data_IF_846908753322
#
_entry.id   IF_846908753322
#
_cell.length_a   1.000
_cell.length_b   1.000
_cell.length_c   1.000
_cell.angle_alpha   90.00
_cell.angle_beta   90.00
_cell.angle_gamma   90.00
#
_symmetry.space_group_name_H-M   'P 1'
#
loop_
_entity.id
_entity.type
_entity.pdbx_description
1 polymer ?
#
# COMPACT_ATOMS: atom_id res chain seq x y z
N UNK A 1 -9.59 -36.26 -14.16
CA UNK A 1 -8.13 -35.87 -13.92
C UNK A 1 -7.90 -34.89 -15.32
N UNK A 2 -9.29 -33.54 -15.46
CA UNK A 2 -8.87 -32.84 -16.81
C UNK A 2 -9.17 -31.19 -16.23
N UNK A 3 -8.31 -30.69 -15.41
CA UNK A 3 -8.61 -29.83 -14.40
C UNK A 3 -7.19 -28.99 -14.66
N UNK A 4 -6.35 -29.03 -15.36
CA UNK A 4 -4.85 -28.00 -15.40
C UNK A 4 -4.95 -27.10 -16.39
N UNK A 5 -5.67 -27.39 -17.88
CA UNK A 5 -5.61 -26.11 -18.97
C UNK A 5 -6.41 -24.38 -18.38
N UNK A 6 -7.17 -23.98 -17.72
CA UNK A 6 -7.27 -22.90 -17.47
C UNK A 6 -6.09 -22.34 -16.68
N UNK A 7 -5.63 -22.96 -15.48
CA UNK A 7 -4.64 -22.72 -14.87
C UNK A 7 -3.24 -22.48 -15.94
N UNK A 8 -2.95 -23.17 -16.64
CA UNK A 8 -1.73 -23.05 -17.66
C UNK A 8 -2.31 -22.18 -18.70
N UNK A 9 -3.39 -21.80 -19.34
CA UNK A 9 -3.55 -20.68 -20.28
C UNK A 9 -3.25 -19.45 -19.29
N UNK A 10 -4.23 -18.91 -18.21
CA UNK A 10 -3.61 -18.44 -17.43
C UNK A 10 -2.22 -18.10 -16.96
N UNK A 11 -1.39 -18.73 -16.65
CA UNK A 11 0.09 -18.88 -15.80
C UNK A 11 0.92 -18.22 -17.83
N UNK A 12 0.33 -18.70 -19.16
CA UNK A 12 0.86 -18.08 -19.79
C UNK A 12 0.45 -16.72 -20.56
N UNK A 13 -0.51 -16.06 -20.04
CA UNK A 13 -1.30 -14.88 -20.56
C UNK A 13 -0.53 -14.25 -19.31
N UNK A 14 0.03 -14.55 -17.96
CA UNK A 14 0.15 -13.58 -17.25
C UNK A 14 2.16 -14.00 -17.37
N UNK A 15 2.74 -14.42 -17.32
CA UNK A 15 3.88 -14.82 -17.90
C UNK A 15 4.08 -14.29 -19.23
N UNK A 16 3.23 -13.70 -20.20
CA UNK A 16 3.56 -13.30 -21.37
C UNK A 16 3.22 -11.74 -21.51
N UNK A 17 2.11 -11.50 -20.86
CA UNK A 17 1.48 -10.00 -20.79
C UNK A 17 3.38 -9.36 -19.46
N UNK A 18 3.45 -10.46 -18.16
CA UNK A 18 4.87 -9.94 -17.60
C UNK A 18 5.55 -9.92 -18.68
N UNK A 19 6.44 -10.64 -19.09
CA UNK A 19 7.36 -10.50 -20.28
C UNK A 19 7.13 -9.66 -21.18
N UNK A 20 6.22 -9.55 -21.69
CA UNK A 20 5.60 -7.80 -22.62
C UNK A 20 6.17 -6.44 -22.03
N UNK A 21 5.60 -6.34 -21.03
CA UNK A 21 5.84 -5.52 -20.17
C UNK A 21 7.42 -5.32 -19.40
N UNK A 22 8.07 -6.37 -19.28
CA UNK A 22 9.42 -6.16 -18.77
C UNK A 22 10.22 -5.21 -20.02
N UNK A 23 9.82 -6.09 -21.43
CA UNK A 23 10.39 -4.94 -22.68
C UNK A 23 10.02 -4.07 -22.84
N UNK A 24 8.79 -3.61 -22.12
CA UNK A 24 8.09 -2.19 -22.50
C UNK A 24 9.39 -1.38 -21.34
N UNK A 25 9.29 -2.24 -20.56
CA UNK A 25 10.03 -1.24 -19.21
C UNK A 25 11.37 -1.13 -19.35
N UNK A 26 12.23 -2.17 -19.16
CA UNK A 26 13.49 -2.14 -20.06
C UNK A 26 14.03 -1.61 -20.88
N UNK A 27 13.03 -0.81 -22.14
CA UNK A 27 13.11 -0.15 -23.07
C UNK A 27 12.67 0.71 -22.28
N UNK A 28 12.71 1.50 -21.56
CA UNK A 28 12.38 2.92 -20.22
C UNK A 28 12.96 3.23 -19.84
N UNK A 29 14.42 2.11 -19.57
CA UNK A 29 15.57 1.94 -18.43
C UNK A 29 15.23 3.28 -17.28
N UNK A 30 15.23 4.44 -17.82
CA UNK A 30 15.64 5.64 -16.47
C UNK A 30 14.49 5.87 -15.93
N UNK A 31 13.13 5.13 -16.48
CA UNK A 31 11.77 5.24 -15.61
C UNK A 31 11.91 4.39 -14.98
N UNK A 32 12.65 2.82 -14.38
CA UNK A 32 12.42 2.19 -13.30
C UNK A 32 13.20 2.35 -12.20
N UNK A 33 14.66 3.20 -12.47
CA UNK A 33 15.11 3.63 -11.07
C UNK A 33 14.42 4.67 -10.22
N UNK A 34 14.26 5.54 -11.49
CA UNK A 34 13.04 6.70 -10.90
C UNK A 34 11.33 6.75 -10.28
N UNK A 35 10.78 5.37 -10.90
CA UNK A 35 10.10 4.79 -10.11
C UNK A 35 9.97 4.24 -8.48
N UNK A 36 11.05 3.53 -8.31
CA UNK A 36 11.70 2.88 -7.27
C UNK A 36 12.28 4.19 -6.34
N UNK A 37 12.80 4.82 -6.29
CA UNK A 37 13.33 6.00 -5.79
C UNK A 37 12.15 6.27 -4.64
N UNK A 38 11.33 6.68 -5.04
CA UNK A 38 9.94 7.44 -4.29
C UNK A 38 9.62 6.69 -3.22
N UNK A 39 9.66 5.10 -3.54
CA UNK A 39 9.12 4.26 -1.83
C UNK A 39 10.36 3.79 -1.50
N UNK A 40 11.52 3.82 -1.86
CA UNK A 40 12.35 3.49 -0.98
C UNK A 40 12.83 5.39 0.24
N UNK A 41 12.70 6.04 -0.73
CA UNK A 41 12.83 7.13 0.50
C UNK A 41 11.85 7.00 1.15
N UNK A 42 10.63 7.07 0.57
CA UNK A 42 9.53 7.22 1.54
C UNK A 42 9.61 6.19 2.83
N UNK A 43 10.42 4.69 2.83
CA UNK A 43 10.62 3.74 3.85
C UNK A 43 11.66 4.40 4.30
N UNK A 44 12.58 4.95 4.30
CA UNK A 44 14.04 5.12 4.87
C UNK A 44 13.58 6.08 5.75
N UNK A 45 12.98 7.11 5.31
CA UNK A 45 12.29 8.41 6.32
C UNK A 45 11.74 8.15 7.45
N UNK A 46 10.83 6.57 7.12
CA UNK A 46 9.98 6.49 8.33
C UNK A 46 10.59 5.51 9.31
N UNK A 47 11.22 4.79 8.85
CA UNK A 47 12.77 4.11 9.44
C UNK A 47 13.93 5.14 10.30
N UNK A 48 13.71 6.67 10.01
CA UNK A 48 14.69 7.53 10.32
C UNK A 48 15.98 7.10 10.13
N UNK A 49 16.60 6.59 8.53
CA UNK A 49 17.60 6.35 8.04
C UNK A 49 18.42 7.73 7.55
N UNK A 50 19.28 7.94 7.62
CA UNK A 50 20.35 9.03 7.28
C UNK A 50 19.68 9.01 6.06
N UNK A 51 19.61 9.98 5.18
CA UNK A 51 20.11 10.19 3.56
C UNK A 51 21.25 9.75 3.13
N UNK A 52 22.35 10.13 3.76
CA UNK A 52 24.06 9.47 3.67
C UNK A 52 23.93 7.68 3.61
N UNK A 53 23.42 7.47 4.07
CA UNK A 53 23.08 5.75 4.11
C UNK A 53 22.35 5.43 2.67
N UNK A 54 21.26 6.02 2.21
CA UNK A 54 20.55 5.61 0.88
C UNK A 54 21.51 6.02 0.23
N UNK A 55 22.69 6.93 -0.10
CA UNK A 55 23.31 6.96 -1.19
C UNK A 55 24.47 5.68 -1.71
N UNK A 56 24.74 5.04 -0.04
CA UNK A 56 25.51 3.98 -0.85
C UNK A 56 24.97 3.00 -1.84
N UNK A 57 23.38 2.90 -2.13
CA UNK A 57 23.07 2.12 -3.50
C UNK A 57 23.36 2.35 -4.57
N UNK A 58 23.87 1.26 -5.16
CA UNK A 58 24.41 1.70 -6.71
C UNK A 58 23.68 2.57 -7.70
N UNK A 59 22.32 2.41 -7.21
CA UNK A 59 21.40 2.88 -7.89
C UNK A 59 20.73 4.30 -8.03
N UNK A 60 21.31 4.58 -6.63
CA UNK A 60 20.75 5.91 -5.34
C UNK A 60 22.10 7.50 -6.58
N UNK A 61 23.18 7.08 -7.78
CA UNK A 61 24.25 7.74 -7.62
C UNK A 61 23.06 8.44 -8.39
N UNK A 62 23.38 10.39 -8.03
CA UNK A 62 22.65 11.16 -8.97
C UNK A 62 22.77 11.45 -10.52
N UNK A 63 22.32 10.66 -11.48
CA UNK A 63 22.62 11.07 -12.87
C UNK A 63 23.80 12.55 -13.06
N UNK A 64 25.02 12.81 -12.94
CA UNK A 64 25.84 13.19 -13.81
C UNK A 64 25.58 14.41 -14.20
N UNK A 65 25.03 15.82 -13.76
CA UNK A 65 24.85 17.32 -14.13
C UNK A 65 24.83 17.15 -15.39
N UNK A 66 24.54 16.83 -16.87
CA UNK A 66 24.26 16.73 -18.03
C UNK A 66 24.76 18.33 -18.02
N UNK A 67 26.01 18.61 -18.49
CA UNK A 67 26.44 20.23 -18.84
C UNK A 67 25.80 20.56 -19.80
N UNK A 68 24.69 21.58 -19.25
CA UNK A 68 23.67 22.36 -20.35
C UNK A 68 24.64 23.51 -21.17
N UNK A 69 25.27 22.89 -22.15
CA UNK A 69 25.38 23.62 -23.16
C UNK A 69 24.64 24.79 -23.73
N UNK A 70 25.15 25.56 -24.15
CA UNK A 70 24.05 27.05 -23.59
C UNK A 70 23.08 27.14 -24.93
N UNK A 71 21.79 27.50 -24.53
CA UNK A 71 21.14 27.22 -25.88
C UNK A 71 21.17 29.02 -26.74
N UNK A 72 21.03 28.60 -28.23
CA UNK A 72 21.66 30.07 -28.66
C UNK A 72 19.92 30.99 -28.42
N UNK A 73 19.66 32.06 -27.96
CA UNK A 73 19.07 33.02 -27.56
C UNK A 73 18.23 32.85 -28.70
N UNK A 74 16.66 33.28 -28.43
CA UNK A 74 15.92 33.26 -29.64
C UNK A 74 15.19 34.46 -29.67
N UNK A 75 15.54 34.97 -31.19
CA UNK A 75 15.25 36.61 -31.27
C UNK A 75 13.97 36.92 -30.76
N UNK A 76 13.70 38.20 -30.57
CA UNK A 76 12.62 38.80 -29.61
C UNK A 76 12.29 39.46 -30.64
N UNK A 77 10.78 39.27 -30.33
CA UNK A 77 9.57 39.46 -31.58
C UNK A 77 9.55 41.14 -31.64
N UNK A 78 9.46 41.69 -32.50
CA UNK A 78 9.35 43.41 -33.16
C UNK A 78 7.84 43.21 -33.24
N UNK A 79 7.07 43.47 -32.77
CA UNK A 79 5.54 43.42 -33.46
C UNK A 79 4.78 44.37 -32.64
N UNK A 80 4.98 45.29 -33.13
CA UNK A 80 3.77 46.80 -32.77
C UNK A 80 2.49 45.94 -32.63
N UNK A 81 1.83 45.47 -31.49
CA UNK A 81 0.57 45.41 -31.80
C UNK A 81 -0.55 46.80 -31.23
N UNK A 82 -1.27 47.23 -32.29
CA UNK A 82 -2.24 48.69 -31.86
C UNK A 82 -3.42 47.67 -31.44
N UNK A 83 -3.71 48.61 -30.08
CA UNK A 83 -4.73 48.58 -28.77
C UNK A 83 -5.49 48.30 -29.59
N UNK A 84 -6.60 47.15 -28.95
CA UNK A 84 -8.14 47.20 -29.26
C UNK A 84 -9.06 47.30 -28.36
N UNK A 85 -10.17 48.30 -28.22
CA UNK A 85 -10.83 49.21 -26.99
C UNK A 85 -10.93 48.11 -25.66
N UNK A 86 -11.46 47.88 -24.86
CA UNK A 86 -11.87 47.24 -23.88
C UNK A 86 -12.93 47.02 -24.02
N UNK A 87 -13.59 45.76 -24.07
CA UNK A 87 -15.11 45.13 -24.03
C UNK A 87 -15.64 45.95 -22.46
N UNK A 88 -17.06 45.98 -22.47
CA UNK A 88 -17.84 46.85 -21.29
C UNK A 88 -17.79 45.99 -20.33
N UNK A 89 -17.72 46.53 -19.44
CA UNK A 89 -17.72 45.68 -17.92
C UNK A 89 -19.14 45.43 -17.57
N UNK A 90 -19.16 43.48 -17.62
CA UNK A 90 -20.16 42.92 -17.28
C UNK A 90 -19.79 42.66 -15.92
N UNK A 91 -20.62 42.68 -14.93
CA UNK A 91 -19.75 42.56 -13.15
C UNK A 91 -19.79 41.10 -13.51
N UNK A 92 -19.00 40.71 -12.86
CA UNK A 92 -18.49 39.64 -12.51
C UNK A 92 -19.36 38.93 -11.04
N UNK A 93 -19.80 38.50 -11.66
CA UNK A 93 -20.27 36.92 -10.34
C UNK A 93 -19.70 36.30 -10.18
N UNK A 94 -19.18 36.60 -8.93
CA UNK A 94 -18.13 35.89 -7.91
C UNK A 94 -19.15 35.08 -7.47
N UNK A 95 -18.82 33.67 -8.75
CA UNK A 95 -19.14 32.34 -8.51
C UNK A 95 -18.03 32.05 -7.37
N UNK A 96 -18.32 32.12 -6.02
CA UNK A 96 -17.88 31.35 -4.78
C UNK A 96 -17.75 29.99 -4.98
N UNK A 97 -16.87 29.80 -5.69
CA UNK A 97 -16.11 27.96 -5.78
C UNK A 97 -16.05 28.08 -4.49
N UNK A 98 -17.29 26.89 -3.79
CA UNK A 98 -17.75 26.61 -2.76
C UNK A 98 -16.33 25.63 -2.56
N UNK A 99 -15.31 25.86 -1.46
CA UNK A 99 -14.30 25.09 -1.52
C UNK A 99 -14.71 23.65 -0.91
N UNK A 100 -14.17 22.39 -1.76
CA UNK A 100 -14.79 21.45 -1.12
C UNK A 100 -14.37 21.10 0.70
N UNK A 101 -15.30 21.33 1.40
CA UNK A 101 -14.84 20.69 3.05
C UNK A 101 -13.87 19.58 2.89
N UNK A 102 -12.82 20.16 3.28
CA UNK A 102 -11.48 19.03 3.50
C UNK A 102 -12.32 17.45 3.89
N UNK A 103 -12.71 16.72 3.30
CA UNK A 103 -13.04 15.29 3.46
C UNK A 103 -12.78 14.82 4.48
N UNK A 104 -12.60 14.72 5.76
CA UNK A 104 -12.11 13.91 6.99
C UNK A 104 -11.45 12.99 6.31
N UNK A 105 -10.41 12.45 6.67
CA UNK A 105 -9.11 11.52 6.33
C UNK A 105 -10.23 10.22 5.88
N UNK A 106 -9.68 9.81 4.81
CA UNK A 106 -10.31 8.34 4.63
C UNK A 106 -9.60 7.20 5.50
N UNK A 107 -10.29 6.55 5.80
CA UNK A 107 -9.67 5.30 6.53
C UNK A 107 -8.55 4.49 5.87
N UNK A 108 -7.22 4.32 6.52
CA UNK A 108 -6.00 3.62 5.81
C UNK A 108 -6.21 2.09 5.43
N UNK A 109 -6.80 1.81 4.56
CA UNK A 109 -6.86 0.50 4.09
C UNK A 109 -5.41 -0.07 3.86
N UNK A 110 -5.15 -1.29 3.87
CA UNK A 110 -4.02 -1.86 3.12
C UNK A 110 -2.71 -2.08 4.01
N UNK A 111 -2.49 -3.44 5.26
CA UNK A 111 -1.40 -3.38 5.41
C UNK A 111 -0.77 -4.28 4.09
N UNK A 112 0.34 -5.13 4.32
CA UNK A 112 0.92 -5.59 3.69
C UNK A 112 0.75 -7.04 3.94
N UNK A 113 0.74 -8.06 3.01
CA UNK A 113 0.18 -9.40 3.45
C UNK A 113 0.69 -10.35 4.71
N UNK A 114 0.30 -9.56 5.80
CA UNK A 114 0.20 -10.69 7.08
C UNK A 114 -0.85 -10.67 7.66
N UNK A 115 -0.87 -12.36 7.67
CA UNK A 115 -1.77 -12.77 8.41
C UNK A 115 -2.05 -12.04 9.68
N UNK A 116 -3.18 -12.34 10.28
CA UNK A 116 -3.59 -12.01 12.00
C UNK A 116 -2.22 -12.32 12.74
N UNK A 117 -2.17 -11.76 13.15
CA UNK A 117 -0.54 -11.94 14.53
C UNK A 117 -1.10 -13.21 15.53
N UNK A 118 -0.77 -14.42 15.36
CA UNK A 118 -1.19 -15.45 15.96
C UNK A 118 -0.50 -15.75 17.23
N UNK A 119 -1.16 -15.20 18.31
CA UNK A 119 -0.41 -15.29 19.96
C UNK A 119 0.50 -16.56 19.48
N UNK A 120 2.18 -16.42 20.41
CA UNK A 120 2.48 -17.51 20.51
C UNK A 120 1.81 -18.54 21.69
N UNK A 121 2.61 -19.79 21.49
CA UNK A 121 2.14 -20.89 22.34
C UNK A 121 2.67 -19.95 23.97
N UNK A 122 2.22 -20.07 24.41
CA UNK A 122 2.38 -19.37 26.19
C UNK A 122 2.26 -17.85 26.08
N UNK A 123 2.34 -17.02 25.47
CA UNK A 123 2.00 -15.49 25.35
C UNK A 123 0.69 -15.42 25.32
N UNK A 124 0.56 -13.93 25.91
CA UNK A 124 -1.11 -13.71 25.67
C UNK A 124 -1.03 -12.48 25.07
N UNK A 125 0.55 -11.77 24.42
CA UNK A 125 0.79 -10.52 23.39
C UNK A 125 1.08 -11.34 22.44
N UNK A 126 0.50 -10.47 21.61
CA UNK A 126 0.70 -10.87 19.85
C UNK A 126 0.91 -9.24 18.89
N UNK A 127 1.56 -9.36 18.21
CA UNK A 127 1.29 -8.07 17.47
C UNK A 127 1.92 -8.09 15.82
N UNK A 128 1.64 -7.25 15.36
CA UNK A 128 2.12 -6.79 13.93
C UNK A 128 2.42 -5.44 13.86
N UNK A 129 3.52 -4.97 12.89
CA UNK A 129 4.26 -3.78 12.67
C UNK A 129 4.12 -3.81 10.79
N UNK A 130 4.01 -2.74 10.37
CA UNK A 130 4.13 -2.90 8.65
C UNK A 130 4.17 -1.47 8.31
N UNK A 131 5.09 -1.02 7.11
CA UNK A 131 5.19 -0.03 6.74
C UNK A 131 4.79 -0.81 4.83
N UNK A 132 4.20 0.41 3.75
CA UNK A 132 3.86 -0.08 2.39
C UNK A 132 4.43 1.42 2.22
N UNK A 133 5.33 1.69 1.55
CA UNK A 133 5.52 2.66 0.12
C UNK A 133 4.92 2.47 -1.24
N UNK A 134 4.38 3.17 -1.76
CA UNK A 134 3.97 3.08 -3.07
C UNK A 134 4.61 4.71 -3.88
N UNK A 135 4.60 4.46 -5.30
CA UNK A 135 4.98 6.05 -6.22
C UNK A 135 3.66 6.23 -6.20
N UNK A 136 3.75 7.57 -6.03
CA UNK A 136 2.65 8.53 -5.99
C UNK A 136 2.91 9.96 -5.51
N UNK A 137 2.16 10.86 -5.96
CA UNK A 137 1.91 11.98 -5.62
C UNK A 137 1.02 12.17 -3.73
N UNK A 138 1.87 12.43 -2.88
CA UNK A 138 0.48 13.23 -2.06
C UNK A 138 -0.20 14.17 -1.96
N UNK A 139 -0.78 14.08 -3.37
CA UNK A 139 -1.76 15.49 -3.47
C UNK A 139 -3.36 14.91 -2.79
N UNK A 140 -3.81 15.76 -1.58
CA UNK A 140 -4.64 15.70 -1.44
C UNK A 140 -5.65 15.78 -2.30
N UNK A 141 -6.38 14.49 -2.73
CA UNK A 141 -7.72 14.21 -3.51
C UNK A 141 -8.76 14.08 -2.63
N UNK A 142 -10.12 14.96 -2.71
CA UNK A 142 -10.99 14.61 -2.04
C UNK A 142 -10.89 12.81 -2.80
N UNK A 143 -11.57 11.86 -1.80
CA UNK A 143 -11.84 10.80 -2.28
C UNK A 143 -11.02 9.35 -1.68
N UNK A 144 -10.21 9.63 -0.50
CA UNK A 144 -9.52 8.82 -0.35
C UNK A 144 -8.44 8.22 -1.06
N UNK A 145 -7.12 7.83 -0.49
CA UNK A 145 -5.76 7.40 -0.11
C UNK A 145 -5.80 5.95 -0.49
N UNK A 146 -6.94 4.98 -0.93
CA UNK A 146 -6.71 3.54 -0.83
C UNK A 146 -5.58 2.79 -1.25
N UNK A 147 -4.71 2.19 -0.50
CA UNK A 147 -3.65 1.54 -1.16
C UNK A 147 -2.41 2.48 -1.22
N UNK A 148 -2.67 3.64 -0.32
CA UNK A 148 -1.34 5.08 -0.35
C UNK A 148 0.16 4.08 0.16
N UNK A 149 0.76 4.73 0.54
CA UNK A 149 2.03 5.02 1.54
C UNK A 149 1.84 5.37 3.03
N UNK A 150 1.73 3.47 3.82
CA UNK A 150 1.54 3.72 5.23
C UNK A 150 2.48 3.46 5.99
N UNK A 151 2.43 3.50 7.03
CA UNK A 151 2.28 2.33 8.33
C UNK A 151 1.50 2.19 9.64
N UNK A 152 1.95 1.85 10.22
CA UNK A 152 1.21 1.07 10.89
C UNK A 152 1.65 0.04 12.09
N UNK A 153 0.73 -0.26 12.88
CA UNK A 153 1.49 -1.39 14.14
C UNK A 153 0.02 -1.58 14.78
N UNK A 154 -0.17 -3.10 15.16
CA UNK A 154 -1.55 -3.53 16.27
C UNK A 154 -0.61 -4.27 17.11
N UNK A 155 -1.34 -4.61 18.37
CA UNK A 155 -1.04 -4.97 19.45
C UNK A 155 -2.18 -5.69 19.88
N UNK A 156 -2.14 -7.19 20.58
CA UNK A 156 -3.15 -7.73 20.90
C UNK A 156 -2.79 -8.41 22.59
N UNK A 157 -3.89 -8.32 23.19
CA UNK A 157 -3.88 -8.89 24.43
C UNK A 157 -4.75 -10.07 24.87
N UNK A 158 -4.41 -11.47 24.81
CA UNK A 158 -5.54 -12.69 24.58
C UNK A 158 -6.27 -12.36 26.45
N UNK A 159 -7.65 -12.43 26.13
CA UNK A 159 -8.23 -12.67 27.55
C UNK A 159 -8.75 -14.48 28.00
N UNK A 160 -8.43 -14.58 28.87
CA UNK A 160 -8.86 -15.93 29.28
C UNK A 160 -8.64 -16.90 28.70
N UNK A 161 -8.62 -17.86 29.00
CA UNK A 161 -8.24 -19.11 28.98
C UNK A 161 -8.04 -20.05 27.86
N UNK A 162 -9.31 -19.66 27.29
CA UNK A 162 -9.90 -19.77 25.53
C UNK A 162 -8.98 -18.99 24.58
N UNK A 163 -8.42 -17.64 24.99
CA UNK A 163 -7.84 -16.97 24.40
C UNK A 163 -8.51 -16.30 23.20
N UNK A 164 -9.70 -16.94 22.92
CA UNK A 164 -10.62 -16.00 21.67
C UNK A 164 -10.99 -14.80 21.85
N UNK A 165 -10.53 -14.18 22.84
CA UNK A 165 -11.32 -12.38 22.78
C UNK A 165 -9.76 -11.91 23.14
N UNK A 166 -9.47 -11.04 22.75
CA UNK A 166 -7.88 -10.08 23.03
C UNK A 166 -8.38 -8.84 23.00
N UNK A 167 -8.08 -8.28 23.89
CA UNK A 167 -8.11 -6.73 23.50
C UNK A 167 -7.20 -6.04 22.47
N UNK A 168 -7.14 -5.49 21.88
CA UNK A 168 -6.85 -4.63 20.41
C UNK A 168 -6.49 -3.28 20.77
N UNK A 169 -5.05 -2.70 20.45
CA UNK A 169 -4.73 -1.61 20.06
C UNK A 169 -4.09 -1.21 18.97
N UNK A 170 -4.79 -0.19 18.18
CA UNK A 170 -4.22 -0.25 16.68
C UNK A 170 -3.24 1.46 16.42
N UNK A 171 -2.63 1.57 15.90
CA UNK A 171 -2.04 3.34 15.11
C UNK A 171 -2.08 2.90 13.78
N UNK A 172 -1.79 3.76 13.09
CA UNK A 172 -1.68 3.67 11.69
C UNK A 172 -1.68 5.39 11.41
N UNK A 173 -1.04 5.67 10.24
CA UNK A 173 -0.37 6.70 9.54
C UNK A 173 0.12 6.51 8.09
N UNK A 174 -0.20 7.64 7.35
CA UNK A 174 0.08 7.51 5.65
C UNK A 174 1.74 8.47 5.97
N UNK A 175 2.25 8.18 5.23
CA UNK A 175 3.92 8.13 4.88
C UNK A 175 4.15 9.48 5.04
N UNK A 176 2.75 10.30 4.67
CA UNK A 176 2.60 11.75 3.95
C UNK A 176 1.44 12.10 3.93
N UNK A 177 0.99 13.83 4.36
CA UNK A 177 -0.07 13.90 4.76
C UNK A 177 -0.65 13.71 5.88
N UNK A 178 -2.03 14.17 6.13
CA UNK A 178 -3.02 13.72 6.90
C UNK A 178 -3.44 12.58 6.88
N UNK A 179 -4.21 11.84 8.73
CA UNK A 179 -5.02 10.63 8.59
C UNK A 179 -3.96 9.64 9.28
N UNK A 180 -3.94 10.11 10.44
CA UNK A 180 -3.52 9.19 11.06
C UNK A 180 -4.51 8.55 12.34
N UNK A 181 -4.59 7.53 12.35
CA UNK A 181 -5.56 7.06 13.28
C UNK A 181 -4.86 5.99 14.35
N UNK A 182 -5.58 6.17 15.88
CA UNK A 182 -5.10 4.92 16.65
C UNK A 182 -6.63 4.88 16.93
N UNK A 183 -6.47 3.16 17.49
CA UNK A 183 -8.07 2.53 17.38
C UNK A 183 -7.66 1.58 18.76
N UNK A 184 -9.04 1.31 19.44
CA UNK A 184 -8.77 0.25 20.96
C UNK A 184 -10.24 -0.27 20.59
N UNK A 185 -10.38 -1.25 21.35
CA UNK A 185 -11.14 -2.28 20.98
C UNK A 185 -10.89 -3.94 21.18
N UNK A 186 -11.86 -4.94 20.97
CA UNK A 186 -12.27 -6.24 20.78
C UNK A 186 -11.97 -6.79 19.80
N UNK A 187 -10.78 -8.09 19.56
CA UNK A 187 -10.56 -9.04 18.67
C UNK A 187 -11.62 -10.10 19.31
N UNK A 188 -12.56 -10.79 18.41
CA UNK A 188 -12.62 -12.18 18.54
C UNK A 188 -13.01 -13.16 17.84
N UNK A 189 -12.21 -14.04 18.01
CA UNK A 189 -12.02 -15.39 17.29
C UNK A 189 -13.49 -16.02 17.46
N UNK A 190 -14.29 -16.55 16.46
CA UNK A 190 -15.58 -17.42 17.61
C UNK A 190 -15.08 -18.92 16.87
N UNK A 191 -14.49 -19.01 15.99
CA UNK A 191 -14.16 -19.93 15.43
C UNK A 191 -12.95 -20.77 15.67
N UNK A 192 -12.17 -21.83 15.42
CA UNK A 192 -10.75 -22.20 15.18
C UNK A 192 -10.38 -21.87 13.62
N UNK A 193 -11.55 -21.24 12.57
CA UNK A 193 -10.82 -20.48 11.46
C UNK A 193 -10.10 -19.33 12.05
N UNK A 194 -9.36 -18.97 11.37
CA UNK A 194 -8.51 -17.58 11.16
C UNK A 194 -9.09 -16.38 10.77
N UNK A 195 -10.60 -16.22 11.18
CA UNK A 195 -11.46 -15.31 10.98
C UNK A 195 -11.87 -14.87 12.56
N UNK A 196 -11.60 -13.19 12.71
CA UNK A 196 -11.83 -12.37 13.77
C UNK A 196 -12.89 -11.63 13.57
N UNK A 197 -13.80 -10.83 14.45
CA UNK A 197 -14.85 -10.21 14.44
C UNK A 197 -13.82 -9.37 15.48
N UNK A 198 -13.86 -7.99 15.09
CA UNK A 198 -13.12 -6.61 15.04
C UNK A 198 -14.35 -5.43 15.35
N UNK A 199 -14.52 -5.05 16.34
CA UNK A 199 -15.30 -3.88 17.24
C UNK A 199 -14.25 -2.77 18.17
N UNK A 200 -14.17 -1.91 17.45
CA UNK A 200 -13.06 -1.16 17.80
C UNK A 200 -14.28 0.11 18.10
N UNK A 201 -13.28 0.87 18.70
CA UNK A 201 -13.22 2.84 18.31
C UNK A 201 -12.23 3.26 17.34
N UNK A 202 -12.41 4.33 16.84
CA UNK A 202 -11.50 5.08 15.77
C UNK A 202 -11.01 6.02 16.11
N UNK A 203 -9.86 6.85 16.25
CA UNK A 203 -9.87 8.12 17.01
C UNK A 203 -8.97 8.87 16.03
N UNK A 204 -9.60 9.54 15.39
CA UNK A 204 -8.59 10.65 14.31
C UNK A 204 -7.41 11.41 15.37
N UNK A 205 -6.27 11.31 15.11
CA UNK A 205 -5.33 12.03 15.75
C UNK A 205 -4.66 13.65 15.12
N UNK A 206 -5.10 13.84 13.84
CA UNK A 206 -4.86 14.72 12.63
C UNK A 206 -5.89 15.60 12.61
N UNK A 207 -6.73 15.64 13.04
CA UNK A 207 -7.93 16.09 12.53
C UNK A 207 -9.21 15.35 11.77
N UNK A 208 -10.12 15.47 11.47
CA UNK A 208 -11.56 14.44 11.32
C UNK A 208 -11.97 14.17 12.58
N UNK A 209 -13.06 13.30 12.06
CA UNK A 209 -14.10 12.63 13.25
C UNK A 209 -13.38 10.69 13.00
N UNK A 210 -13.52 10.37 14.30
CA UNK A 210 -13.51 9.12 14.72
C UNK A 210 -14.76 8.49 15.00
N UNK A 211 -14.86 6.77 15.28
CA UNK A 211 -16.16 6.78 15.52
C UNK A 211 -16.11 5.07 15.72
N UNK A 212 -17.32 4.21 16.24
CA UNK A 212 -16.88 2.90 16.31
C UNK A 212 -16.77 2.40 14.96
N UNK A 213 -16.59 1.31 15.19
CA UNK A 213 -16.25 0.32 14.28
C UNK A 213 -17.03 -0.93 14.43
N UNK A 214 -17.00 -1.87 13.43
CA UNK A 214 -17.30 -3.25 13.44
C UNK A 214 -16.88 -3.89 12.33
N UNK A 215 -15.93 -4.77 12.21
CA UNK A 215 -15.62 -5.50 10.95
C UNK A 215 -15.07 -7.04 11.15
N UNK A 216 -14.56 -7.95 9.96
CA UNK A 216 -14.43 -9.05 10.31
C UNK A 216 -13.02 -8.74 9.43
N UNK A 217 -11.70 -9.71 9.83
CA UNK A 217 -10.73 -10.13 9.66
C UNK A 217 -10.34 -11.11 9.07
N UNK A 218 -9.90 -11.62 8.26
CA UNK A 218 -9.28 -13.12 8.09
C UNK A 218 -7.84 -13.12 7.37
N UNK A 219 -7.35 -15.20 7.28
CA UNK A 219 -5.99 -14.33 6.36
C UNK A 219 -5.57 -16.09 6.27
N UNK A 220 -5.00 -16.65 5.37
CA UNK A 220 -4.64 -18.01 5.50
C UNK A 220 -2.81 -18.02 5.07
N UNK A 221 -2.09 -19.04 5.02
CA UNK A 221 -1.23 -19.56 4.72
C UNK A 221 0.31 -18.75 5.23
N UNK A 222 1.69 -18.53 4.92
CA UNK A 222 1.90 -19.14 3.88
C UNK A 222 1.20 -21.10 3.73
N UNK A 223 0.53 -21.35 2.78
CA UNK A 223 -0.09 -22.51 2.78
C UNK A 223 0.53 -23.57 1.27
N UNK A 224 1.02 -24.34 1.19
CA UNK A 224 1.72 -25.15 -0.12
C UNK A 224 0.63 -25.43 -0.92
N UNK A 225 0.35 -25.59 -1.89
CA UNK A 225 -0.58 -26.14 -2.77
C UNK A 225 0.14 -26.81 -3.81
N UNK A 226 1.00 -26.51 -4.77
CA UNK A 226 1.23 -27.64 -5.78
C UNK A 226 2.77 -27.38 -6.25
N UNK A 227 3.29 -27.95 -6.62
CA UNK A 227 5.00 -27.81 -7.08
C UNK A 227 5.86 -26.75 -6.75
N UNK A 228 6.36 -26.89 -4.93
CA UNK A 228 6.64 -25.48 -4.07
C UNK A 228 6.06 -24.50 -4.38
N UNK A 229 4.91 -23.94 -4.63
CA UNK A 229 4.23 -23.00 -4.69
C UNK A 229 3.28 -22.60 -3.45
N UNK A 230 3.34 -21.32 -2.70
CA UNK A 230 2.99 -21.21 -1.66
C UNK A 230 2.16 -19.72 -1.60
N UNK A 231 0.88 -20.33 -0.78
CA UNK A 231 -0.38 -18.93 -1.08
C UNK A 231 -0.55 -18.83 0.19
N UNK A 232 -0.78 -17.30 0.52
CA UNK A 232 -0.73 -16.85 1.31
C UNK A 232 -2.13 -15.82 0.79
N UNK A 233 -2.41 -15.36 1.97
CA UNK A 233 -3.54 -14.41 1.58
C UNK A 233 -4.33 -13.61 3.03
N UNK A 234 -4.85 -12.35 2.43
CA UNK A 234 -5.57 -11.72 4.07
C UNK A 234 -6.82 -11.05 2.98
N UNK A 235 -8.16 -10.93 4.18
CA UNK A 235 -9.14 -9.95 3.59
C UNK A 235 -9.96 -9.21 5.07
N UNK A 236 -10.71 -8.15 5.02
CA UNK A 236 -11.15 -7.81 6.16
C UNK A 236 -12.32 -6.65 5.54
N UNK A 237 -13.50 -6.69 6.06
CA UNK A 237 -14.19 -5.60 5.52
C UNK A 237 -14.91 -5.44 6.76
N UNK A 238 -15.32 -3.89 7.19
CA UNK A 238 -15.98 -3.41 8.19
C UNK A 238 -16.95 -1.69 7.80
N UNK A 239 -17.56 -1.79 8.63
CA UNK A 239 -18.36 -0.44 9.04
C UNK A 239 -17.51 0.66 9.38
N UNK A 240 -17.60 1.94 9.72
CA UNK A 240 -17.13 2.48 10.76
C UNK A 240 -18.21 4.13 11.00
N UNK A 241 -18.88 3.81 11.79
CA UNK A 241 -19.87 4.56 12.19
C UNK A 241 -19.79 6.32 12.41
N UNK A 242 -19.14 6.85 11.18
CA UNK A 242 -19.20 8.17 11.33
C UNK A 242 -19.16 8.80 10.22
N UNK A 243 -19.56 10.39 10.17
CA UNK A 243 -20.59 10.46 9.10
C UNK A 243 -21.61 10.06 8.56
N UNK A 244 -22.02 9.47 7.68
CA UNK A 244 -23.20 8.81 7.08
C UNK A 244 -22.91 7.21 6.52
N UNK A 245 -21.70 6.89 7.68
CA UNK A 245 -21.19 5.82 7.62
C UNK A 245 -20.20 5.13 6.83
N UNK A 246 -19.17 4.75 6.98
CA UNK A 246 -18.28 4.40 6.01
C UNK A 246 -17.70 2.54 6.04
N UNK A 247 -18.59 2.39 4.63
CA UNK A 247 -18.30 0.60 4.43
C UNK A 247 -17.13 0.92 3.64
N UNK A 248 -16.01 -0.13 4.25
CA UNK A 248 -14.47 -0.19 3.73
C UNK A 248 -14.50 -2.22 3.29
N UNK A 249 -13.44 -2.06 2.48
CA UNK A 249 -13.15 -3.70 2.28
C UNK A 249 -11.81 -3.92 1.43
N UNK A 250 -10.80 -4.29 2.22
CA UNK A 250 -9.78 -4.63 1.22
C UNK A 250 -8.78 -6.14 1.68
N UNK A 251 -7.89 -6.37 0.96
CA UNK A 251 -7.42 -7.62 0.76
C UNK A 251 -6.61 -8.10 -0.22
N UNK A 252 -5.58 -9.21 0.04
CA UNK A 252 -5.24 -9.44 -1.20
C UNK A 252 -4.13 -11.27 -1.03
N UNK A 253 -4.19 -11.00 -1.90
CA UNK A 253 -3.49 -13.15 -2.03
C UNK A 253 -1.69 -12.84 -2.94
N UNK A 254 -1.39 -13.44 -2.25
CA UNK A 254 -0.09 -13.56 -3.33
C UNK A 254 0.11 -15.56 -3.49
N UNK A 255 0.79 -15.53 -4.19
CA UNK A 255 1.65 -17.37 -4.75
C UNK A 255 2.79 -16.43 -4.94
N UNK A 256 3.65 -17.36 -4.23
CA UNK A 256 4.76 -17.03 -4.50
C UNK A 256 5.87 -18.70 -3.91
N UNK A 257 6.96 -18.63 -5.14
CA UNK A 257 7.89 -20.11 -5.86
C UNK A 257 8.72 -19.46 -4.20
N UNK A 258 9.43 -20.29 -3.55
CA UNK A 258 11.00 -20.19 -3.03
C UNK A 258 12.15 -20.36 -3.91
N UNK A 259 12.85 -19.42 -3.81
CA UNK A 259 14.07 -19.49 -4.84
C UNK A 259 15.19 -19.91 -3.82
N UNK A 260 15.40 -20.33 -3.12
CA UNK A 260 16.14 -20.46 -2.04
C UNK A 260 16.67 -19.59 -0.87
N UNK A 261 17.85 -19.67 -0.45
CA UNK A 261 18.20 -18.93 0.94
C UNK A 261 19.73 -18.15 -0.22
N UNK A 262 19.84 -17.04 0.43
CA UNK A 262 21.36 -16.05 0.20
C UNK A 262 21.88 -15.59 1.45
N UNK A 263 22.40 -16.40 1.70
CA UNK A 263 23.07 -16.39 3.47
C UNK A 263 21.87 -17.02 4.06
N UNK A 264 21.82 -15.73 4.96
CA UNK A 264 20.15 -15.97 6.14
C UNK A 264 19.18 -16.03 5.85
N UNK A 265 19.00 -14.90 4.61
CA UNK A 265 17.41 -14.43 3.94
C UNK A 265 17.14 -15.23 3.16
N UNK A 266 15.94 -15.77 3.35
CA UNK A 266 15.38 -16.64 2.57
C UNK A 266 14.40 -15.94 1.26
N UNK A 267 14.68 -16.24 -0.05
CA UNK A 267 14.14 -15.01 -1.18
C UNK A 267 13.21 -16.37 -1.85
N UNK A 268 11.66 -15.55 -2.25
CA UNK A 268 10.95 -16.33 -3.29
C UNK A 268 10.41 -15.45 -4.36
N UNK A 269 9.74 -15.64 -5.20
CA UNK A 269 9.29 -15.03 -6.22
C UNK A 269 8.24 -15.28 -6.58
N UNK A 270 7.02 -14.42 -6.66
CA UNK A 270 5.44 -14.79 -7.09
C UNK A 270 4.72 -13.51 -8.15
N UNK A 271 3.46 -14.06 -7.47
CA UNK A 271 2.54 -13.11 -8.06
C UNK A 271 1.40 -12.48 -6.72
N UNK A 272 1.34 -10.89 -7.05
CA UNK A 272 -0.27 -10.87 -6.10
C UNK A 272 -1.09 -10.16 -7.10
N UNK A 273 -2.28 -10.37 -5.95
CA UNK A 273 -3.48 -9.64 -6.49
C UNK A 273 -4.02 -9.08 -4.89
N UNK A 274 -4.30 -7.26 -5.67
CA UNK A 274 -4.44 -6.96 -4.20
C UNK A 274 -5.72 -6.05 -4.87
N UNK A 275 -6.92 -5.60 -3.62
CA UNK A 275 -8.05 -5.30 -3.98
C UNK A 275 -8.26 -4.27 -2.57
N UNK A 276 -9.11 -3.55 -2.94
CA UNK A 276 -9.68 -2.71 -1.87
C UNK A 276 -10.81 -1.88 -2.20
N UNK A 277 -11.93 -1.55 -1.36
CA UNK A 277 -13.14 -0.53 -1.72
C UNK A 277 -13.50 0.18 -0.40
N UNK A 278 -13.94 1.42 -0.74
CA UNK A 278 -14.84 2.35 0.19
C UNK A 278 -15.48 3.30 -0.63
N UNK A 279 -15.73 3.88 0.51
CA UNK A 279 -17.40 5.25 0.07
C UNK A 279 -16.12 5.59 -1.22
N UNK A 280 -16.94 6.14 -2.30
CA UNK A 280 -16.16 6.66 -3.71
C UNK A 280 -14.49 6.35 -4.58
N UNK A 281 -14.07 5.02 -3.77
CA UNK A 281 -12.92 4.80 -4.27
C UNK A 281 -13.03 3.12 -4.37
N UNK A 282 -11.99 2.51 -5.19
CA UNK A 282 -11.99 0.97 -5.24
C UNK A 282 -10.85 1.09 -6.20
N UNK A 283 -9.83 0.11 -5.81
CA UNK A 283 -9.03 -0.80 -6.85
C UNK A 283 -9.03 -2.10 -6.80
N UNK A 284 -8.11 -2.64 -8.02
CA UNK A 284 -7.78 -3.74 -7.86
C UNK A 284 -6.48 -3.88 -8.85
N UNK A 285 -5.57 -4.67 -7.71
CA UNK A 285 -4.01 -4.60 -8.80
C UNK A 285 -3.87 -5.98 -9.05
N UNK A 286 -2.79 -6.34 -9.98
CA UNK A 286 -2.23 -7.65 -9.75
C UNK A 286 -0.89 -7.04 -10.66
N UNK A 287 -0.09 -8.30 -10.26
CA UNK A 287 1.54 -7.83 -11.12
C UNK A 287 2.29 -9.10 -9.96
N UNK A 288 3.83 -8.80 -10.42
CA UNK A 288 4.99 -9.89 -9.86
C UNK A 288 5.22 -9.41 -8.58
N UNK A 289 5.88 -9.91 -7.94
CA UNK A 289 6.19 -9.88 -6.56
C UNK A 289 7.39 -10.86 -6.20
N UNK A 290 8.14 -9.88 -5.57
CA UNK A 290 10.14 -10.46 -5.35
C UNK A 290 9.77 -10.41 -3.74
N UNK A 291 10.03 -11.13 -2.79
CA UNK A 291 9.83 -11.13 -0.94
C UNK A 291 11.03 -11.66 -0.74
N UNK A 292 11.89 -10.96 0.52
CA UNK A 292 12.98 -11.44 1.34
C UNK A 292 12.43 -11.72 2.75
N UNK A 293 12.55 -12.82 3.14
CA UNK A 293 12.69 -13.08 4.71
C UNK A 293 14.04 -12.54 5.71
N UNK A 294 13.83 -12.05 6.02
CA UNK A 294 15.02 -11.84 7.33
C UNK A 294 15.02 -12.25 8.42
N UNK A 295 15.23 -13.76 9.07
CA UNK A 295 15.40 -13.87 10.45
C UNK A 295 15.85 -12.89 11.24
N UNK A 296 15.25 -12.52 12.40
CA UNK A 296 15.83 -11.67 13.00
C UNK A 296 15.40 -12.39 15.00
N UNK A 297 16.00 -12.75 14.84
CA UNK A 297 16.81 -14.05 15.93
C UNK A 297 15.80 -14.79 16.03
N UNK A 298 14.10 -15.17 17.09
CA UNK A 298 12.65 -15.55 16.99
C UNK A 298 11.69 -15.33 15.79
N UNK A 299 12.05 -14.07 15.33
CA UNK A 299 11.42 -13.36 14.76
C UNK A 299 11.75 -13.24 13.24
N UNK A 300 10.46 -13.08 12.29
CA UNK A 300 11.46 -12.47 10.76
C UNK A 300 10.61 -11.25 10.26
N UNK A 301 11.39 -10.49 9.65
CA UNK A 301 10.98 -9.06 9.04
C UNK A 301 10.43 -9.58 7.41
N UNK A 302 9.33 -9.74 7.13
CA UNK A 302 9.38 -9.75 5.41
C UNK A 302 9.26 -8.58 4.76
N UNK A 303 10.15 -8.30 3.61
CA UNK A 303 10.06 -7.42 2.17
C UNK A 303 9.87 -7.59 1.36
N UNK A 304 8.93 -6.69 0.76
CA UNK A 304 8.36 -7.42 -0.48
C UNK A 304 8.35 -5.86 -1.59
N UNK A 305 8.61 -6.56 -2.41
CA UNK A 305 9.33 -5.68 -4.25
C UNK A 305 7.75 -5.69 -4.98
N UNK A 306 6.78 -5.34 -5.20
CA UNK A 306 5.69 -5.66 -5.89
C UNK A 306 5.76 -4.43 -7.25
N UNK A 307 5.61 -4.83 -8.69
CA UNK A 307 4.88 -4.27 -9.43
C UNK A 307 3.40 -4.33 -9.01
N UNK A 308 2.34 -2.79 -9.01
CA UNK A 308 1.00 -3.53 -8.84
C UNK A 308 0.65 -2.50 -9.87
N UNK A 309 0.32 -3.27 -11.15
CA UNK A 309 -0.51 -2.93 -12.21
C UNK A 309 -2.21 -2.80 -11.78
N UNK A 310 -2.58 -1.73 -12.23
CA UNK A 310 -4.31 -1.27 -11.94
C UNK A 310 -4.84 -1.70 -13.13
N UNK A 311 -5.37 -3.27 -12.79
CA UNK A 311 -6.72 -3.91 -13.81
C UNK A 311 -8.15 -2.92 -13.62
N UNK A 312 -8.72 -2.43 -12.55
CA UNK A 312 -9.53 -2.10 -12.07
C UNK A 312 -9.37 -1.00 -10.86
N UNK A 313 -10.77 0.12 -10.71
CA UNK A 313 -10.46 1.05 -10.13
C UNK A 313 -10.45 2.44 -10.40
N UNK A 314 -11.05 3.43 -9.69
CA UNK A 314 -10.05 5.16 -9.47
C UNK A 314 -9.43 5.33 -8.87
N UNK A 315 -9.03 4.77 -7.66
CA UNK A 315 -8.16 5.06 -6.39
C UNK A 315 -6.51 5.25 -7.05
N UNK A 316 -6.56 5.93 -6.37
CA UNK A 316 -5.40 6.74 -6.28
C UNK A 316 -4.26 6.29 -5.50
N UNK A 317 -2.61 6.13 -5.72
CA UNK A 317 -2.29 6.07 -6.82
C UNK A 317 -2.25 5.26 -7.68
N UNK A 318 -2.24 5.14 -9.09
CA UNK A 318 -2.06 3.93 -9.86
C UNK A 318 -1.74 3.30 -10.34
N UNK A 319 -1.34 2.49 -11.44
CA UNK A 319 0.14 1.28 -11.33
C UNK A 319 1.36 2.01 -11.26
N UNK A 320 2.38 1.02 -10.66
CA UNK A 320 3.66 1.12 -10.29
C UNK A 320 3.62 0.45 -9.07
N UNK A 321 5.12 0.76 -8.23
CA UNK A 321 6.02 -0.07 -7.91
C UNK A 321 5.68 0.35 -6.29
N UNK A 322 5.13 -0.83 -5.76
CA UNK A 322 5.41 -0.99 -4.37
C UNK A 322 6.49 -1.40 -3.27
N UNK A 323 7.00 -1.22 -2.31
CA UNK A 323 7.81 -1.78 -1.10
C UNK A 323 6.94 -1.52 0.31
N UNK A 324 7.16 -3.26 0.40
CA UNK A 324 6.58 -3.35 2.19
C UNK A 324 7.34 -4.14 2.94
N UNK A 325 7.28 -3.78 3.89
CA UNK A 325 8.21 -4.59 4.80
C UNK A 325 6.86 -4.64 6.11
N UNK A 326 6.86 -5.73 6.76
CA UNK A 326 5.91 -6.52 7.61
C UNK A 326 6.63 -7.36 8.93
N UNK A 327 6.27 -7.08 10.01
CA UNK A 327 6.60 -8.58 10.97
C UNK A 327 5.33 -8.64 11.68
N UNK A 328 5.44 -9.93 12.67
CA UNK A 328 4.79 -10.21 13.25
C UNK A 328 5.45 -11.13 14.46
N UNK A 329 5.07 -10.28 15.84
CA UNK A 329 5.58 -10.45 17.11
C UNK A 329 4.73 -11.42 18.28
#
# INVERSE_FOLDING_TARGET
>A
MTGGRPLRFLAIVLCGWSGARGVDIYRRGDAIADAWRAPIRQIADALGVPQAAASLLPWATPAAQAKMLPQPASPKPTGRRTASPPPPDVPAVQRQAAQPEASAGAPLLSPPVLPPPIARAGSRWAGSAWVIARNGSPVGVPGGQLGASQAGMRITYALGESRRIALAARVSAPLSGRGREAAIGLDWQPTKALIHVIVEHRFALDGGRGGPMIGIVGGFGPAQIAHGIRLEGYGQAGVIARDKGEAFADGAVRAAHPLGSLGPFAVDIGAGLWGGAQRGASRLDVGPSLGIVVPLGQRSVRLTADWRERIAGTARPGSGPALSIGTNF
#
